data_IF_600073713837
#
_entry.id   IF_600073713837
#
_cell.length_a   1.000
_cell.length_b   1.000
_cell.length_c   1.000
_cell.angle_alpha   90.00
_cell.angle_beta   90.00
_cell.angle_gamma   90.00
#
_symmetry.space_group_name_H-M   'P 1'
#
loop_
_entity.id
_entity.type
_entity.pdbx_description
1 polymer ?
#
# COMPACT_ATOMS: atom_id res chain seq x y z
N UNK A 1 -30.60 -5.82 -31.04
CA UNK A 1 -31.26 -5.66 -29.82
C UNK A 1 -30.29 -6.91 -29.25
N UNK A 2 -29.39 -6.69 -28.70
CA UNK A 2 -28.31 -7.49 -27.44
C UNK A 2 -27.47 -6.86 -26.63
N UNK A 3 -28.08 -7.46 -25.26
CA UNK A 3 -27.25 -6.60 -24.07
C UNK A 3 -26.16 -7.27 -23.92
N UNK A 4 -24.78 -6.35 -23.93
CA UNK A 4 -23.61 -6.69 -23.52
C UNK A 4 -23.52 -6.81 -21.56
N UNK A 5 -23.54 -7.99 -21.17
CA UNK A 5 -24.02 -8.49 -20.14
C UNK A 5 -22.83 -8.08 -18.64
N UNK A 6 -23.10 -6.98 -17.81
CA UNK A 6 -22.03 -6.25 -16.82
C UNK A 6 -21.28 -7.74 -16.12
N UNK A 7 -19.97 -7.48 -16.71
CA UNK A 7 -18.64 -8.27 -16.05
C UNK A 7 -18.86 -8.40 -14.48
N UNK A 8 -19.51 -8.92 -13.95
CA UNK A 8 -19.58 -9.85 -12.57
C UNK A 8 -18.61 -10.18 -11.94
N UNK A 9 -17.84 -9.51 -11.03
CA UNK A 9 -16.92 -10.21 -10.03
C UNK A 9 -17.72 -10.79 -9.03
N UNK A 10 -17.10 -12.21 -8.56
CA UNK A 10 -17.63 -12.65 -7.33
C UNK A 10 -16.84 -12.39 -5.95
N UNK A 11 -17.02 -12.66 -4.94
CA UNK A 11 -16.74 -11.91 -3.94
C UNK A 11 -15.44 -13.00 -3.03
N UNK A 12 -14.45 -12.20 -2.43
CA UNK A 12 -13.65 -12.77 -1.23
C UNK A 12 -14.17 -12.98 0.27
N UNK A 13 -13.91 -13.95 0.73
CA UNK A 13 -14.47 -14.75 2.15
C UNK A 13 -13.63 -13.98 2.95
N UNK A 14 -14.39 -13.37 4.39
CA UNK A 14 -13.24 -13.23 5.51
C UNK A 14 -12.25 -14.15 5.54
N UNK A 15 -11.01 -13.10 6.08
CA UNK A 15 -9.93 -13.74 6.85
C UNK A 15 -10.08 -14.73 8.12
N UNK A 16 -9.34 -15.75 8.03
CA UNK A 16 -9.91 -16.96 8.73
C UNK A 16 -9.19 -16.75 10.43
N UNK A 17 -9.90 -15.40 10.52
CA UNK A 17 -9.72 -15.04 11.81
C UNK A 17 -10.78 -14.84 12.94
N UNK A 18 -11.56 -14.82 13.64
CA UNK A 18 -12.73 -15.03 13.85
C UNK A 18 -14.02 -16.15 13.28
N UNK A 19 -13.82 -17.20 14.13
CA UNK A 19 -14.92 -17.96 14.47
C UNK A 19 -14.19 -19.39 15.12
N UNK A 20 -13.99 -19.22 16.56
CA UNK A 20 -14.02 -20.35 17.30
C UNK A 20 -13.90 -19.43 18.34
N UNK A 21 -14.70 -19.29 19.12
CA UNK A 21 -15.48 -19.17 20.25
C UNK A 21 -16.34 -20.30 20.89
N UNK A 22 -16.17 -20.83 22.02
CA UNK A 22 -16.83 -21.42 22.91
C UNK A 22 -16.99 -23.38 22.62
N UNK A 23 -15.88 -23.96 23.37
CA UNK A 23 -16.27 -24.69 24.26
C UNK A 23 -15.41 -24.79 24.83
N UNK A 24 -15.45 -23.94 26.34
CA UNK A 24 -13.98 -24.57 27.50
C UNK A 24 -14.94 -24.74 28.36
N UNK A 25 -14.54 -26.06 28.94
CA UNK A 25 -15.38 -26.73 30.60
C UNK A 25 -14.07 -26.38 31.48
N UNK A 26 -13.98 -25.36 32.60
CA UNK A 26 -13.27 -26.13 34.06
C UNK A 26 -11.84 -26.53 33.92
N UNK A 27 -11.12 -25.66 34.54
CA UNK A 27 -9.80 -25.70 35.42
C UNK A 27 -9.02 -24.80 35.60
N UNK A 28 -8.17 -24.16 37.08
CA UNK A 28 -7.96 -23.23 37.65
C UNK A 28 -6.98 -22.92 37.19
N UNK A 29 -7.28 -21.16 37.20
CA UNK A 29 -5.77 -20.05 36.75
C UNK A 29 -4.86 -20.57 37.63
N UNK A 30 -3.41 -20.42 36.80
CA UNK A 30 -1.96 -20.24 38.25
C UNK A 30 -2.12 -18.68 37.25
N UNK A 31 -2.05 -18.32 38.56
CA UNK A 31 -1.60 -16.45 38.62
C UNK A 31 -0.15 -16.09 37.90
N UNK A 32 0.30 -15.74 36.86
CA UNK A 32 1.76 -15.61 36.89
C UNK A 32 1.52 -14.18 37.26
N UNK A 33 2.22 -14.00 38.83
CA UNK A 33 2.53 -13.18 39.63
C UNK A 33 4.53 -12.38 39.14
N UNK A 34 4.04 -11.49 37.93
CA UNK A 34 5.18 -10.99 37.78
C UNK A 34 5.35 -9.49 37.63
N UNK A 35 4.37 -8.98 38.04
CA UNK A 35 4.14 -7.24 38.03
C UNK A 35 4.10 -6.67 39.45
N UNK A 36 3.80 -7.65 40.03
CA UNK A 36 2.89 -6.99 42.20
C UNK A 36 4.67 -6.73 42.83
N UNK A 37 6.01 -7.11 42.57
CA UNK A 37 7.11 -6.64 42.93
C UNK A 37 7.99 -5.79 42.51
N UNK A 38 7.57 -5.11 41.37
CA UNK A 38 8.45 -3.41 41.01
C UNK A 38 8.00 -2.59 41.33
N UNK A 39 6.22 -2.91 41.22
CA UNK A 39 5.51 -1.71 41.56
C UNK A 39 5.87 -1.24 43.21
N UNK A 40 5.33 -2.09 44.66
CA UNK A 40 5.74 -2.29 45.67
C UNK A 40 6.76 -1.38 45.98
N UNK A 41 7.89 -1.66 45.41
CA UNK A 41 9.26 -0.92 45.55
C UNK A 41 9.57 0.39 45.19
N UNK A 42 8.48 0.86 44.47
CA UNK A 42 8.54 2.23 43.98
C UNK A 42 8.09 3.40 45.06
N UNK A 43 6.64 2.65 45.40
CA UNK A 43 5.77 3.13 46.48
C UNK A 43 6.77 3.98 47.46
N UNK A 44 7.31 3.12 48.25
CA UNK A 44 8.33 3.80 49.26
C UNK A 44 9.15 5.11 48.92
N UNK A 45 9.38 5.50 47.74
CA UNK A 45 10.89 6.45 47.27
C UNK A 45 9.47 7.54 46.71
N UNK A 46 8.12 7.42 46.30
CA UNK A 46 7.52 8.37 46.16
C UNK A 46 6.56 9.40 47.15
N UNK A 47 6.85 8.61 48.61
CA UNK A 47 6.27 9.21 49.66
C UNK A 47 6.57 10.35 50.02
N UNK A 48 8.03 10.67 50.08
CA UNK A 48 8.78 11.56 50.86
C UNK A 48 9.03 13.09 50.09
N UNK A 49 8.27 13.06 48.98
CA UNK A 49 8.70 14.34 47.99
C UNK A 49 8.42 15.49 48.36
N UNK A 50 7.55 15.89 49.16
CA UNK A 50 7.05 17.06 49.95
C UNK A 50 8.25 17.60 50.63
N UNK A 51 8.99 18.50 50.19
CA UNK A 51 9.68 19.29 50.87
C UNK A 51 11.35 18.91 50.15
N UNK A 52 11.59 18.12 49.23
CA UNK A 52 13.00 18.51 48.50
C UNK A 52 13.20 19.10 47.79
N UNK A 53 14.06 19.83 46.98
CA UNK A 53 14.75 20.71 46.17
C UNK A 53 14.90 20.59 45.19
N UNK A 54 14.64 21.13 44.13
CA UNK A 54 14.77 21.13 42.77
C UNK A 54 15.95 20.33 42.19
N UNK A 55 16.75 20.02 42.53
CA UNK A 55 18.54 19.38 42.63
C UNK A 55 18.34 17.84 42.64
N UNK A 56 17.44 17.90 43.60
CA UNK A 56 17.14 16.39 44.55
C UNK A 56 15.97 15.85 43.63
N UNK A 57 15.26 16.13 43.29
CA UNK A 57 14.18 16.07 42.74
C UNK A 57 15.03 15.19 41.03
N UNK A 58 15.86 15.80 40.57
CA UNK A 58 16.52 15.46 39.21
C UNK A 58 17.42 14.34 39.41
N UNK A 59 17.97 14.30 40.44
CA UNK A 59 18.72 13.09 40.82
C UNK A 59 18.27 11.62 41.09
N UNK A 60 16.97 11.78 41.29
CA UNK A 60 16.14 10.81 41.65
C UNK A 60 15.51 10.22 40.10
N UNK A 61 15.21 11.36 39.43
CA UNK A 61 14.73 10.85 38.05
C UNK A 61 15.68 10.23 37.09
N UNK A 62 16.87 11.25 37.21
CA UNK A 62 17.96 10.62 36.33
C UNK A 62 18.11 9.32 37.00
N UNK A 63 18.53 8.35 38.18
CA UNK A 63 18.08 7.17 38.99
C UNK A 63 17.13 6.47 38.05
N UNK A 64 15.76 6.82 38.06
CA UNK A 64 14.45 6.24 37.18
C UNK A 64 14.55 6.14 35.80
N UNK A 65 15.70 6.93 34.73
CA UNK A 65 15.52 7.28 33.37
C UNK A 65 14.24 7.96 33.09
N UNK A 66 13.45 8.71 33.97
CA UNK A 66 12.28 9.03 33.04
C UNK A 66 12.51 10.63 33.45
N UNK A 67 12.48 11.50 32.38
CA UNK A 67 12.93 12.55 31.84
C UNK A 67 11.41 12.87 32.12
N UNK A 68 11.43 14.26 32.74
CA UNK A 68 10.18 14.99 32.79
C UNK A 68 9.76 15.72 31.35
N UNK A 69 8.60 15.33 31.06
CA UNK A 69 8.58 15.87 29.37
C UNK A 69 7.20 17.10 30.13
N UNK A 70 8.23 18.40 30.16
CA UNK A 70 7.56 19.45 30.40
C UNK A 70 8.44 20.45 29.46
N UNK A 71 7.55 20.80 28.35
CA UNK A 71 7.74 22.24 27.27
C UNK A 71 8.83 22.65 27.66
N UNK A 72 10.14 22.40 26.88
CA UNK A 72 10.70 23.17 25.98
C UNK A 72 10.51 23.34 24.84
N UNK A 73 10.27 24.28 23.88
CA UNK A 73 10.38 24.52 22.98
C UNK A 73 12.12 25.31 22.54
N UNK A 74 12.26 24.25 22.13
CA UNK A 74 13.82 23.94 21.60
C UNK A 74 13.83 23.79 20.00
N UNK A 75 14.63 25.02 19.64
CA UNK A 75 14.39 24.45 18.05
C UNK A 75 15.23 23.15 17.42
N UNK A 76 14.85 22.17 16.95
CA UNK A 76 14.86 20.77 16.63
C UNK A 76 16.26 21.24 15.83
N UNK A 77 17.14 20.92 16.60
CA UNK A 77 19.28 20.54 16.17
C UNK A 77 18.80 19.70 15.22
N UNK A 78 19.48 19.53 14.13
CA UNK A 78 19.70 18.48 12.87
C UNK A 78 20.54 17.66 13.91
N UNK A 79 19.99 16.43 13.71
CA UNK A 79 20.42 15.76 14.06
C UNK A 79 21.60 15.19 13.31
N UNK A 80 22.65 14.64 14.48
CA UNK A 80 23.96 14.20 14.48
C UNK A 80 23.71 12.74 13.44
N UNK A 81 24.73 12.14 12.77
CA UNK A 81 24.63 10.57 12.43
C UNK A 81 24.41 9.93 13.25
N UNK A 82 23.17 10.00 13.27
CA UNK A 82 22.21 8.64 15.00
C UNK A 82 22.89 7.84 14.69
N UNK A 83 22.91 7.59 16.67
CA UNK A 83 22.97 5.58 16.32
C UNK A 83 21.18 5.43 16.04
N UNK A 84 21.04 4.57 15.04
CA UNK A 84 20.27 4.15 14.27
C UNK A 84 20.39 3.02 15.30
N UNK A 85 18.99 3.24 15.99
CA UNK A 85 18.45 1.74 16.98
C UNK A 85 17.91 1.24 16.42
N UNK A 86 17.37 1.28 14.68
CA UNK A 86 17.30 -0.06 14.15
C UNK A 86 18.21 -0.64 13.50
N UNK A 87 19.49 -0.06 13.35
CA UNK A 87 20.36 -0.92 13.14
C UNK A 87 21.10 -2.24 13.62
N UNK A 88 20.39 -2.54 14.80
CA UNK A 88 20.52 -3.59 15.61
C UNK A 88 19.13 -5.05 15.58
N UNK A 89 18.79 -4.67 14.39
CA UNK A 89 17.77 -6.38 13.72
C UNK A 89 17.22 -6.03 12.67
N UNK A 90 18.09 -5.66 11.46
CA UNK A 90 17.60 -5.95 10.32
C UNK A 90 18.66 -6.44 9.44
N UNK A 91 19.48 -7.59 9.22
CA UNK A 91 20.33 -7.07 7.85
C UNK A 91 19.84 -7.75 6.46
N UNK A 92 18.38 -8.22 7.11
CA UNK A 92 17.47 -8.72 5.56
C UNK A 92 16.56 -8.78 5.38
N UNK A 93 16.09 -7.58 5.91
CA UNK A 93 14.76 -7.33 6.05
C UNK A 93 14.56 -5.31 4.95
N UNK A 94 13.93 -5.44 4.58
CA UNK A 94 13.47 -4.49 3.68
C UNK A 94 12.16 -3.02 4.22
N UNK A 95 12.37 -1.67 3.94
CA UNK A 95 11.48 -1.22 5.21
C UNK A 95 11.47 0.40 3.82
N UNK A 96 10.60 0.53 3.07
CA UNK A 96 10.00 1.76 1.94
C UNK A 96 8.65 1.16 1.06
N UNK A 97 8.91 1.63 -0.26
CA UNK A 97 8.25 1.15 -1.48
C UNK A 97 8.60 0.43 -1.91
N UNK A 98 7.80 -0.76 -2.22
CA UNK A 98 8.45 -2.23 -3.13
C UNK A 98 7.49 -1.52 -4.55
N UNK A 99 8.30 -1.23 -5.45
CA UNK A 99 7.68 -1.18 -7.22
C UNK A 99 7.68 -2.55 -7.76
N UNK A 100 6.83 -3.12 -7.79
CA UNK A 100 6.56 -4.17 -8.63
C UNK A 100 5.99 -4.41 -9.62
N UNK A 101 6.22 -4.90 -10.85
CA UNK A 101 4.97 -4.97 -12.25
C UNK A 101 5.50 -6.38 -12.78
N UNK A 102 3.98 -6.42 -12.73
CA UNK A 102 3.87 -7.85 -13.20
C UNK A 102 3.80 -7.47 -14.57
N UNK A 103 4.67 -7.92 -15.41
CA UNK A 103 4.51 -7.86 -17.18
C UNK A 103 3.76 -8.94 -18.10
N UNK A 104 3.88 -10.17 -17.93
CA UNK A 104 3.33 -10.88 -18.39
C UNK A 104 3.88 -12.21 -17.94
N UNK A 105 2.83 -13.30 -18.43
CA UNK A 105 3.25 -15.24 -18.02
C UNK A 105 3.51 -15.95 -19.34
N UNK A 106 4.49 -16.46 -18.71
CA UNK A 106 5.13 -17.35 -19.79
C UNK A 106 4.98 -18.92 -19.93
N UNK A 107 4.84 -19.98 -20.31
CA UNK A 107 4.72 -21.35 -20.27
C UNK A 107 3.65 -21.56 -19.18
N UNK A 108 2.50 -21.06 -19.02
CA UNK A 108 1.47 -20.98 -17.97
C UNK A 108 0.78 -22.23 -18.03
N UNK A 109 0.52 -23.11 -17.87
CA UNK A 109 -0.80 -24.23 -18.17
C UNK A 109 -1.69 -24.03 -17.06
N UNK A 110 -2.85 -24.02 -18.17
CA UNK A 110 -3.96 -24.23 -16.26
C UNK A 110 -4.29 -25.62 -16.44
N UNK A 111 -4.68 -26.01 -15.13
CA UNK A 111 -5.14 -27.39 -15.36
C UNK A 111 -6.14 -28.11 -16.02
N UNK A 112 -6.07 -28.90 -16.90
CA UNK A 112 -7.21 -29.02 -17.80
C UNK A 112 -8.97 -29.26 -17.24
N UNK A 113 -9.36 -29.73 -15.76
CA UNK A 113 -10.17 -29.64 -15.24
C UNK A 113 -10.79 -28.03 -14.98
N UNK A 114 -10.35 -27.45 -15.84
CA UNK A 114 -10.81 -25.88 -15.43
C UNK A 114 -11.26 -25.31 -17.28
N UNK A 115 -12.52 -25.20 -17.04
CA UNK A 115 -12.80 -24.60 -18.53
C UNK A 115 -12.83 -22.95 -19.22
N UNK A 116 -12.20 -22.48 -18.13
CA UNK A 116 -11.52 -20.86 -18.20
C UNK A 116 -10.30 -21.12 -18.56
N UNK A 117 -9.51 -20.64 -19.60
CA UNK A 117 -7.98 -20.06 -19.47
C UNK A 117 -7.61 -18.63 -19.09
N UNK A 118 -8.69 -18.00 -18.71
CA UNK A 118 -8.27 -16.57 -18.08
C UNK A 118 -7.70 -16.65 -16.51
N UNK A 119 -6.33 -15.98 -16.91
CA UNK A 119 -5.06 -16.02 -15.67
C UNK A 119 -5.39 -14.35 -14.85
N UNK A 120 -4.85 -14.69 -13.62
CA UNK A 120 -4.35 -13.24 -12.73
C UNK A 120 -3.45 -13.70 -12.02
N UNK A 121 -2.76 -12.62 -11.08
CA UNK A 121 -1.76 -12.87 -10.41
C UNK A 121 -2.15 -12.03 -9.14
N UNK A 122 -1.98 -12.40 -8.09
CA UNK A 122 -1.70 -12.15 -6.84
C UNK A 122 -0.18 -11.88 -6.24
N UNK A 123 -0.12 -11.21 -5.66
CA UNK A 123 1.43 -11.11 -4.67
C UNK A 123 1.05 -10.44 -3.44
N UNK A 124 1.83 -10.97 -2.43
CA UNK A 124 1.60 -11.37 -0.95
C UNK A 124 3.21 -11.12 -0.91
N UNK A 125 2.84 -10.24 0.33
CA UNK A 125 4.54 -9.80 1.28
C UNK A 125 3.90 -10.54 2.12
N UNK A 126 5.45 -11.43 2.65
CA UNK A 126 5.04 -11.50 4.39
C UNK A 126 3.84 -12.21 4.39
N UNK A 127 3.48 -13.19 3.52
CA UNK A 127 1.92 -14.08 3.64
C UNK A 127 0.63 -12.67 3.79
N UNK A 128 0.97 -12.01 3.44
CA UNK A 128 -0.12 -10.81 3.67
C UNK A 128 -0.53 -10.52 1.97
N UNK A 129 -1.52 -10.36 1.65
CA UNK A 129 -2.06 -10.40 0.23
C UNK A 129 -2.20 -8.44 0.20
N UNK A 130 -0.75 -8.24 -0.83
CA UNK A 130 -1.07 -6.79 -0.98
C UNK A 130 -1.19 -6.06 -2.40
N UNK A 131 -1.50 -7.17 -3.55
CA UNK A 131 -1.93 -6.66 -4.78
C UNK A 131 -2.53 -7.66 -5.81
N UNK A 132 -3.13 -7.76 -6.46
CA UNK A 132 -3.81 -8.71 -7.69
C UNK A 132 -4.15 -7.79 -8.85
N UNK A 133 -3.42 -8.76 -10.11
CA UNK A 133 -3.57 -7.92 -11.67
C UNK A 133 -5.23 -8.19 -12.10
N UNK A 134 -5.60 -7.63 -12.99
CA UNK A 134 -6.61 -7.98 -14.00
C UNK A 134 -6.50 -9.02 -14.38
N UNK A 135 -7.71 -9.39 -15.18
CA UNK A 135 -7.60 -11.13 -15.95
C UNK A 135 -6.99 -10.68 -16.87
N UNK A 136 -6.23 -11.33 -17.25
CA UNK A 136 -5.68 -11.76 -18.49
C UNK A 136 -5.56 -13.50 -19.58
N UNK A 137 -5.97 -13.07 -20.99
CA UNK A 137 -6.33 -14.40 -21.78
C UNK A 137 -4.99 -14.95 -22.35
N UNK A 138 -5.16 -16.09 -23.07
CA UNK A 138 -4.15 -16.88 -24.15
C UNK A 138 -3.82 -15.86 -25.42
N UNK A 139 -4.99 -15.35 -25.64
CA UNK A 139 -4.46 -14.19 -27.09
C UNK A 139 -4.35 -13.12 -26.92
N UNK A 140 -4.23 -13.03 -25.38
CA UNK A 140 -3.63 -11.39 -24.54
C UNK A 140 -1.87 -11.97 -24.34
N UNK A 141 -1.64 -13.17 -24.50
CA UNK A 141 -0.24 -13.51 -24.17
C UNK A 141 0.05 -13.57 -22.54
N UNK A 142 -1.18 -13.68 -21.72
CA UNK A 142 -1.30 -13.57 -20.53
C UNK A 142 -0.47 -12.07 -20.01
N UNK A 143 -0.51 -10.96 -21.10
CA UNK A 143 0.44 -10.23 -20.45
C UNK A 143 -0.67 -8.68 -19.43
N UNK A 144 -0.27 -8.83 -18.59
CA UNK A 144 -0.76 -7.87 -17.50
C UNK A 144 -0.26 -6.45 -17.72
N UNK A 145 0.94 -6.30 -17.77
CA UNK A 145 1.77 -4.85 -17.65
C UNK A 145 1.21 -4.11 -16.51
N UNK A 146 1.14 -4.48 -15.36
CA UNK A 146 0.52 -3.86 -14.48
C UNK A 146 1.24 -3.78 -13.18
N UNK A 147 1.71 -2.34 -12.84
CA UNK A 147 2.61 -2.34 -11.95
C UNK A 147 2.08 -1.42 -10.55
N UNK A 148 2.32 -1.73 -9.06
CA UNK A 148 1.85 -1.61 -7.90
C UNK A 148 2.88 -1.25 -6.88
N UNK A 149 2.75 -0.29 -6.09
CA UNK A 149 3.73 0.28 -5.83
C UNK A 149 3.34 -0.01 -3.65
N UNK A 150 3.87 -0.36 -3.35
CA UNK A 150 3.56 -1.27 -1.89
C UNK A 150 3.83 -0.91 -0.61
N UNK A 151 3.06 -0.41 -0.06
CA UNK A 151 4.49 0.09 1.31
C UNK A 151 5.12 -0.65 2.00
N UNK A 152 5.87 -1.39 2.80
CA UNK A 152 6.78 -2.44 3.16
C UNK A 152 7.29 -1.55 4.22
N UNK A 153 7.25 -3.24 5.33
CA UNK A 153 7.87 -2.77 6.65
C UNK A 153 8.64 -4.20 7.14
N UNK A 154 9.83 -3.80 7.48
CA UNK A 154 10.70 -5.22 7.55
C UNK A 154 10.54 -6.46 6.59
N UNK A 155 10.24 -6.06 5.59
CA UNK A 155 9.78 -7.64 4.58
C UNK A 155 11.09 -8.02 4.47
N UNK A 156 10.55 -9.59 4.17
CA UNK A 156 11.31 -10.32 3.67
C UNK A 156 11.15 -11.22 2.46
N UNK A 157 10.07 -11.44 2.49
CA UNK A 157 9.38 -11.89 1.12
C UNK A 157 8.30 -11.48 0.10
N UNK A 158 8.77 -11.78 -1.09
CA UNK A 158 7.48 -11.55 -1.79
C UNK A 158 6.83 -12.87 -2.75
N UNK A 159 5.83 -13.10 -2.82
CA UNK A 159 5.33 -14.35 -2.96
C UNK A 159 4.10 -14.04 -4.12
N UNK A 160 4.26 -14.65 -5.48
CA UNK A 160 3.24 -14.57 -6.54
C UNK A 160 2.43 -15.52 -6.86
N UNK A 161 0.98 -15.93 -6.93
CA UNK A 161 0.07 -17.28 -6.77
C UNK A 161 -0.20 -16.07 -8.33
N UNK A 162 -0.69 -17.53 -9.41
CA UNK A 162 -0.81 -17.58 -10.66
C UNK A 162 -2.58 -18.23 -10.85
N UNK A 163 -3.88 -18.04 -10.74
CA UNK A 163 -5.48 -18.43 -10.70
C UNK A 163 -5.97 -18.55 -11.84
N UNK A 164 -6.56 -19.39 -12.38
CA UNK A 164 -7.49 -19.42 -13.11
C UNK A 164 -8.54 -19.14 -12.57
N UNK A 165 -9.15 -18.23 -13.32
CA UNK A 165 -10.21 -17.81 -12.57
C UNK A 165 -11.50 -17.55 -13.48
N UNK A 166 -13.25 -18.04 -12.56
CA UNK A 166 -14.24 -18.56 -12.88
C UNK A 166 -15.34 -17.62 -12.69
N UNK A 167 -16.20 -17.59 -13.55
CA UNK A 167 -17.32 -17.03 -12.74
C UNK A 167 -18.31 -16.96 -12.04
N UNK A 168 -18.55 -17.82 -11.62
CA UNK A 168 -19.15 -18.90 -10.80
C UNK A 168 -18.73 -19.57 -9.60
N UNK A 169 -17.17 -20.39 -9.64
CA UNK A 169 -17.34 -21.36 -9.27
C UNK A 169 -15.62 -20.88 -8.45
N UNK A 170 -15.33 -21.67 -7.38
CA UNK A 170 -13.90 -21.14 -6.75
C UNK A 170 -12.88 -20.98 -7.64
N UNK A 171 -12.21 -19.49 -7.71
CA UNK A 171 -11.15 -19.91 -8.40
C UNK A 171 -9.53 -20.57 -8.06
N UNK A 172 -9.38 -21.24 -9.34
CA UNK A 172 -8.08 -22.62 -8.79
C UNK A 172 -6.70 -22.11 -9.18
N UNK A 173 -5.76 -22.19 -7.80
CA UNK A 173 -4.28 -21.92 -7.64
C UNK A 173 -3.80 -23.28 -8.69
N UNK A 174 -3.31 -22.36 -9.78
CA UNK A 174 -2.42 -22.80 -11.13
C UNK A 174 -0.91 -22.87 -10.80
N UNK A 175 -0.23 -21.32 -9.99
CA UNK A 175 1.45 -21.57 -10.09
C UNK A 175 1.83 -20.69 -8.75
N UNK A 176 2.75 -20.96 -8.47
CA UNK A 176 3.68 -20.30 -7.23
C UNK A 176 5.14 -19.96 -7.66
N UNK A 177 5.51 -18.77 -7.33
CA UNK A 177 7.05 -18.11 -7.48
C UNK A 177 7.35 -17.40 -6.09
N UNK A 178 8.29 -17.54 -5.47
CA UNK A 178 8.83 -16.60 -4.44
C UNK A 178 10.21 -15.93 -4.83
N UNK A 179 10.09 -14.82 -4.12
CA UNK A 179 11.37 -13.83 -3.93
C UNK A 179 11.96 -13.70 -2.71
N UNK A 180 13.32 -13.58 -2.15
CA UNK A 180 13.64 -13.08 -1.13
C UNK A 180 14.20 -12.01 -1.42
N UNK A 181 13.21 -10.68 -1.15
CA UNK A 181 13.41 -9.69 -1.51
C UNK A 181 15.24 -8.95 -1.07
N UNK A 182 15.71 -9.57 -0.23
CA UNK A 182 17.12 -9.08 -0.03
C UNK A 182 18.09 -9.38 -1.14
N UNK A 183 17.65 -10.68 -1.43
CA UNK A 183 18.49 -11.49 -2.30
C UNK A 183 18.17 -10.73 -4.00
N UNK A 184 17.36 -10.71 -4.34
CA UNK A 184 16.50 -9.62 -5.67
C UNK A 184 17.87 -8.18 -5.53
N UNK A 185 17.66 -7.50 -4.58
CA UNK A 185 18.38 -6.69 -4.56
C UNK A 185 19.89 -6.16 -4.59
N UNK A 186 20.15 -7.33 -3.45
CA UNK A 186 21.90 -7.25 -3.23
C UNK A 186 22.02 -7.53 -4.32
N UNK A 187 21.74 -8.61 -5.27
CA UNK A 187 22.92 -9.51 -6.40
C UNK A 187 22.44 -8.74 -7.67
N UNK A 188 21.56 -8.39 -7.86
CA UNK A 188 21.46 -7.61 -9.63
C UNK A 188 21.13 -6.26 -9.66
N UNK A 189 21.43 -5.21 -8.40
CA UNK A 189 21.43 -3.65 -8.43
C UNK A 189 19.95 -3.37 -9.28
N UNK A 190 18.97 -3.99 -8.72
CA UNK A 190 17.59 -3.87 -9.13
C UNK A 190 17.41 -2.00 -8.66
N UNK A 191 17.94 -1.40 -8.43
CA UNK A 191 17.89 0.11 -8.04
C UNK A 191 17.27 0.64 -9.65
N UNK A 192 18.22 -0.28 -10.36
CA UNK A 192 17.67 0.21 -11.76
C UNK A 192 16.31 -0.98 -12.45
N UNK A 193 15.21 0.28 -12.81
CA UNK A 193 13.78 -0.98 -13.13
C UNK A 193 14.38 -2.19 -14.17
N UNK A 194 15.36 -2.62 -13.63
CA UNK A 194 15.27 -4.12 -14.84
C UNK A 194 14.43 -5.12 -14.39
N UNK A 195 14.10 -5.89 -15.69
CA UNK A 195 13.50 -6.83 -15.51
C UNK A 195 14.15 -8.49 -15.98
N UNK A 196 13.64 -9.21 -15.31
CA UNK A 196 13.69 -10.89 -14.46
C UNK A 196 12.68 -11.46 -14.71
N UNK A 197 13.13 -12.90 -14.78
CA UNK A 197 11.97 -14.09 -14.55
C UNK A 197 12.16 -14.56 -13.43
N UNK A 198 10.99 -14.74 -13.01
CA UNK A 198 10.37 -15.50 -11.95
C UNK A 198 10.13 -17.44 -12.64
N UNK A 199 11.00 -18.03 -11.80
CA UNK A 199 10.51 -19.23 -12.30
C UNK A 199 9.55 -19.80 -11.52
N UNK A 200 8.20 -20.55 -11.88
CA UNK A 200 7.52 -20.93 -11.04
C UNK A 200 7.07 -22.48 -10.71
N UNK A 201 6.25 -23.02 -10.20
CA UNK A 201 6.24 -23.87 -9.64
C UNK A 201 4.75 -24.61 -9.70
N UNK A 202 4.03 -25.07 -10.82
CA UNK A 202 4.87 -26.62 -11.07
C UNK A 202 5.59 -26.42 -12.15
N UNK A 203 5.52 -25.56 -13.06
CA UNK A 203 6.28 -25.23 -14.65
C UNK A 203 5.45 -23.60 -14.81
N UNK A 204 6.16 -22.87 -15.09
CA UNK A 204 5.80 -21.61 -15.74
C UNK A 204 7.11 -20.92 -15.73
N UNK A 205 6.91 -18.79 -16.13
CA UNK A 205 7.19 -18.13 -15.75
C UNK A 205 6.83 -16.99 -15.83
N UNK A 206 7.26 -16.47 -14.73
CA UNK A 206 6.54 -14.89 -14.86
C UNK A 206 8.08 -13.80 -15.08
N UNK A 207 7.30 -13.23 -15.90
CA UNK A 207 8.58 -11.75 -15.83
C UNK A 207 7.92 -10.29 -14.99
N UNK A 208 8.94 -10.25 -14.52
CA UNK A 208 8.46 -9.08 -13.47
C UNK A 208 10.16 -8.04 -13.45
N UNK A 209 9.22 -6.82 -13.12
CA UNK A 209 10.25 -5.66 -13.01
C UNK A 209 10.22 -4.83 -11.70
N UNK A 210 10.95 -5.32 -10.69
CA UNK A 210 11.11 -5.24 -9.01
C UNK A 210 11.89 -3.90 -8.78
N UNK A 211 11.45 -2.88 -7.92
CA UNK A 211 12.42 -1.74 -7.85
C UNK A 211 12.20 -1.77 -6.14
N UNK A 212 13.16 -0.94 -5.35
CA UNK A 212 12.66 -0.73 -3.95
C UNK A 212 13.54 1.11 -3.64
N UNK A 213 12.49 1.83 -3.34
CA UNK A 213 12.90 2.79 -2.71
C UNK A 213 12.53 2.43 -0.61
N UNK A 214 13.97 3.88 -0.34
CA UNK A 214 13.59 3.33 0.67
C UNK A 214 12.78 4.56 1.87
N UNK A 215 12.75 4.64 2.58
CA UNK A 215 11.96 5.49 3.41
C UNK A 215 12.46 6.95 3.15
N UNK A 216 13.45 7.08 3.65
CA UNK A 216 14.13 8.44 3.37
C UNK A 216 14.02 9.06 1.92
N UNK A 217 13.91 8.44 0.99
CA UNK A 217 13.79 9.05 -0.65
C UNK A 217 11.97 9.22 -0.63
N UNK A 218 11.24 8.51 0.03
CA UNK A 218 10.01 8.27 -0.36
C UNK A 218 9.12 9.36 0.67
N UNK A 219 9.86 9.90 1.19
CA UNK A 219 9.33 11.29 2.25
C UNK A 219 9.95 12.66 1.43
N UNK A 220 10.35 12.78 0.83
CA UNK A 220 11.48 13.88 -0.66
C UNK A 220 9.98 14.10 -0.84
N UNK A 221 9.41 15.22 -0.42
CA UNK A 221 8.93 15.96 -1.43
C UNK A 221 9.27 17.16 -2.46
N UNK A 222 8.98 16.21 -3.47
CA UNK A 222 9.08 16.33 -4.49
C UNK A 222 7.96 18.07 -4.87
N UNK A 223 8.54 19.23 -5.03
CA UNK A 223 8.34 20.67 -4.75
C UNK A 223 8.08 20.60 -6.76
N UNK A 224 6.72 19.98 -7.78
CA UNK A 224 7.01 19.95 -8.80
C UNK A 224 6.46 21.53 -9.03
N UNK A 225 7.23 22.34 -10.03
CA UNK A 225 7.33 24.00 -10.39
C UNK A 225 6.45 23.52 -12.13
N UNK A 226 5.28 23.68 -11.62
CA UNK A 226 4.59 23.44 -12.96
C UNK A 226 3.40 24.54 -13.04
N UNK A 227 3.41 25.71 -13.22
CA UNK A 227 2.35 26.80 -13.18
C UNK A 227 1.04 26.58 -13.91
N UNK A 228 1.04 25.28 -14.77
CA UNK A 228 -0.28 24.68 -15.75
C UNK A 228 -0.80 23.56 -15.25
N UNK A 229 -0.56 22.80 -14.36
CA UNK A 229 -0.50 21.74 -14.31
C UNK A 229 -2.21 21.67 -13.45
N UNK A 230 -3.16 20.63 -13.45
CA UNK A 230 -4.00 20.28 -12.26
C UNK A 230 -3.58 19.11 -11.19
N UNK A 231 -2.90 18.58 -11.52
CA UNK A 231 -2.48 17.35 -10.19
C UNK A 231 -1.65 17.84 -9.53
N UNK A 232 -1.85 17.74 -8.28
CA UNK A 232 -0.41 17.88 -7.39
C UNK A 232 0.12 19.64 -7.42
N UNK A 233 -1.47 20.49 -7.62
CA UNK A 233 -1.38 21.71 -7.46
C UNK A 233 -2.53 21.45 -5.81
N UNK A 234 -2.31 22.77 -4.89
CA UNK A 234 -2.88 22.91 -3.63
C UNK A 234 -4.36 23.23 -4.50
N UNK A 235 -5.52 22.95 -4.03
CA UNK A 235 -7.36 22.47 -4.35
C UNK A 235 -7.69 24.46 -4.79
N UNK A 236 -7.45 25.24 -3.43
CA UNK A 236 -7.11 26.18 -3.35
C UNK A 236 -6.88 27.31 -3.96
N UNK A 237 -5.51 26.87 -5.07
CA UNK A 237 -5.34 27.60 -6.21
C UNK A 237 -5.84 26.95 -7.46
N UNK A 238 -6.33 25.97 -7.60
CA UNK A 238 -6.90 25.71 -8.80
C UNK A 238 -8.52 25.88 -8.65
N UNK A 239 -9.29 26.27 -7.72
CA UNK A 239 -10.23 26.42 -7.42
C UNK A 239 -10.16 28.53 -7.50
N UNK A 240 -9.48 28.57 -7.37
CA UNK A 240 -9.38 30.66 -7.75
C UNK A 240 -8.94 30.38 -9.49
N UNK A 241 -8.65 29.72 -10.06
CA UNK A 241 -7.68 30.03 -10.91
C UNK A 241 -8.55 29.49 -12.17
N UNK A 242 -9.44 28.40 -11.54
CA UNK A 242 -10.44 27.94 -12.90
C UNK A 242 -11.64 29.17 -12.40
N UNK A 243 -12.18 29.54 -11.80
CA UNK A 243 -13.55 30.46 -10.78
C UNK A 243 -14.65 29.55 -10.49
N UNK A 244 -14.44 28.62 -9.61
CA UNK A 244 -15.61 27.70 -9.90
C UNK A 244 -14.90 26.73 -8.05
N UNK A 245 -16.27 26.90 -7.31
CA UNK A 245 -16.31 25.74 -6.68
C UNK A 245 -15.56 24.39 -6.13
N UNK A 246 -16.10 23.50 -7.49
CA UNK A 246 -15.00 22.01 -7.21
C UNK A 246 -14.44 21.90 -9.15
N UNK A 247 -12.79 22.37 -9.04
CA UNK A 247 -12.22 21.95 -10.30
C UNK A 247 -12.82 21.07 -11.28
N UNK A 248 -12.56 21.64 -12.64
CA UNK A 248 -13.16 21.00 -13.58
C UNK A 248 -12.68 19.26 -13.62
N UNK A 249 -11.54 18.89 -13.17
CA UNK A 249 -10.92 18.00 -13.32
C UNK A 249 -11.63 16.83 -12.14
N UNK A 250 -11.83 17.24 -11.02
CA UNK A 250 -12.29 16.49 -10.47
C UNK A 250 -13.88 16.19 -10.48
N UNK A 251 -14.47 17.32 -10.85
CA UNK A 251 -16.02 17.09 -10.91
C UNK A 251 -16.97 16.37 -11.98
N UNK A 252 -15.36 16.19 -13.23
CA UNK A 252 -15.46 15.41 -13.87
C UNK A 252 -15.13 13.75 -13.64
N UNK A 253 -14.08 13.53 -12.95
CA UNK A 253 -13.81 12.42 -12.81
C UNK A 253 -14.89 11.69 -11.79
N UNK A 254 -15.39 12.81 -10.84
CA UNK A 254 -16.62 12.02 -9.61
C UNK A 254 -17.39 12.01 -10.01
N UNK A 255 -18.15 12.51 -11.31
CA UNK A 255 -19.60 12.25 -12.29
C UNK A 255 -19.44 10.92 -13.10
N UNK A 256 -18.12 11.07 -13.14
CA UNK A 256 -18.07 9.87 -14.01
C UNK A 256 -17.90 8.42 -13.21
N UNK A 257 -17.40 8.58 -12.07
CA UNK A 257 -17.08 7.20 -10.98
C UNK A 257 -18.93 7.00 -10.91
N UNK A 258 -19.64 8.00 -10.22
CA UNK A 258 -20.74 8.11 -9.83
C UNK A 258 -22.18 7.15 -10.61
N UNK A 259 -21.62 8.13 -12.20
CA UNK A 259 -22.61 7.24 -13.12
C UNK A 259 -22.18 5.45 -13.48
N UNK A 260 -21.09 5.52 -13.68
CA UNK A 260 -20.49 4.25 -13.19
C UNK A 260 -20.90 2.81 -11.68
N UNK A 261 -21.79 4.05 -11.13
CA UNK A 261 -21.48 3.17 -9.81
C UNK A 261 -20.63 2.69 -9.03
N UNK A 262 -21.42 2.46 -7.74
CA UNK A 262 -20.05 1.88 -6.87
C UNK A 262 -20.10 -0.11 -7.15
N UNK A 263 -20.99 -0.52 -7.57
CA UNK A 263 -21.16 -1.84 -7.84
C UNK A 263 -19.70 -2.95 -8.49
N UNK A 264 -18.78 -2.02 -8.25
CA UNK A 264 -17.51 -1.94 -8.42
C UNK A 264 -17.12 -2.50 -7.51
N UNK A 265 -16.22 -3.51 -7.15
CA UNK A 265 -15.79 -3.59 -5.88
C UNK A 265 -14.34 -3.06 -5.62
N UNK A 266 -14.67 -2.29 -4.49
CA UNK A 266 -13.14 -1.48 -3.98
C UNK A 266 -12.97 -0.21 -5.09
N UNK A 267 -13.24 1.06 -4.99
CA UNK A 267 -13.05 2.45 -4.94
C UNK A 267 -11.54 2.46 -4.22
N UNK A 268 -11.34 1.84 -3.19
CA UNK A 268 -10.05 1.63 -2.18
C UNK A 268 -8.92 1.23 -2.25
N UNK A 269 -9.22 0.32 -3.56
CA UNK A 269 -8.28 -0.67 -3.99
C UNK A 269 -7.22 0.21 -5.10
N UNK A 270 -5.75 -0.05 -5.11
CA UNK A 270 -4.90 0.68 -5.91
C UNK A 270 -4.99 0.26 -7.36
N UNK A 271 -5.24 1.23 -8.52
CA UNK A 271 -4.75 0.35 -9.93
C UNK A 271 -3.77 -0.02 -10.13
N UNK A 272 -3.49 -1.09 -10.58
CA UNK A 272 -2.07 -1.88 -11.59
C UNK A 272 -1.94 -0.59 -12.95
N UNK A 273 -2.84 -0.18 -13.36
CA UNK A 273 -2.40 0.05 -14.60
C UNK A 273 -1.85 1.84 -14.47
N UNK A 274 -0.59 1.51 -13.95
CA UNK A 274 0.27 3.10 -13.90
C UNK A 274 0.50 3.51 -15.39
N UNK A 275 0.60 2.35 -16.44
CA UNK A 275 0.94 3.10 -17.95
C UNK A 275 -0.40 4.11 -18.11
N UNK A 276 -1.72 3.63 -18.18
CA UNK A 276 -2.66 3.94 -18.32
C UNK A 276 -2.64 5.31 -17.39
N UNK A 277 -2.67 5.04 -16.29
CA UNK A 277 -2.48 6.37 -15.22
C UNK A 277 -2.08 7.78 -16.02
N UNK A 278 -0.81 6.86 -15.80
CA UNK A 278 0.06 8.35 -16.39
C UNK A 278 -0.57 8.87 -17.72
N UNK A 279 -1.01 7.78 -18.55
CA UNK A 279 -1.24 8.63 -19.71
C UNK A 279 -2.84 9.44 -19.71
N UNK A 280 -3.53 8.71 -18.91
CA UNK A 280 -4.44 9.57 -18.54
C UNK A 280 -4.11 10.75 -18.30
N UNK A 281 -3.86 11.16 -16.61
CA UNK A 281 -3.27 12.05 -16.49
C UNK A 281 -2.77 12.86 -17.18
N UNK A 282 -1.45 12.96 -18.49
CA UNK A 282 -1.23 13.76 -19.47
C UNK A 282 -2.46 14.36 -20.17
N UNK A 283 -3.48 13.34 -20.52
CA UNK A 283 -4.31 13.97 -20.94
C UNK A 283 -5.44 14.90 -20.28
N UNK A 284 -5.44 14.92 -19.11
CA UNK A 284 -6.10 15.70 -18.12
C UNK A 284 -5.22 16.94 -17.96
N UNK A 285 -4.08 16.75 -17.99
CA UNK A 285 -3.38 18.37 -17.65
C UNK A 285 -3.16 19.02 -18.78
N UNK A 286 -3.30 18.46 -19.91
CA UNK A 286 -3.24 18.76 -21.43
C UNK A 286 -4.92 19.76 -21.91
N UNK A 287 -5.99 19.27 -21.52
CA UNK A 287 -7.11 19.33 -21.44
C UNK A 287 -7.98 18.67 -20.65
N UNK A 288 -8.42 18.66 -19.85
CA UNK A 288 -9.52 18.73 -18.86
C UNK A 288 -10.84 18.37 -19.23
N UNK A 289 -11.28 19.54 -20.45
CA UNK A 289 -12.28 19.34 -21.13
C UNK A 289 -12.44 18.32 -22.05
N UNK A 290 -11.47 17.84 -23.13
CA UNK A 290 -11.21 17.04 -24.17
C UNK A 290 -10.99 15.87 -23.85
N UNK A 291 -10.58 15.36 -22.65
CA UNK A 291 -10.31 14.02 -21.99
C UNK A 291 -11.00 13.08 -21.87
N UNK A 292 -11.17 12.10 -22.76
CA UNK A 292 -11.51 10.93 -22.76
C UNK A 292 -11.68 9.57 -22.08
N UNK A 293 -12.31 10.01 -20.80
CA UNK A 293 -12.70 9.13 -19.32
C UNK A 293 -13.99 8.29 -19.37
N UNK A 294 -14.35 8.05 -20.94
CA UNK A 294 -15.76 7.43 -21.06
C UNK A 294 -15.44 5.97 -20.51
N UNK A 295 -16.72 4.83 -20.56
CA UNK A 295 -16.32 3.58 -20.03
C UNK A 295 -15.35 2.84 -21.08
N UNK A 296 -15.81 3.50 -22.26
CA UNK A 296 -14.65 2.43 -23.32
C UNK A 296 -13.55 2.56 -23.63
N UNK A 297 -12.92 4.08 -23.43
CA UNK A 297 -11.47 4.35 -22.94
C UNK A 297 -10.86 4.08 -21.29
N UNK A 298 -11.59 3.90 -20.94
CA UNK A 298 -11.07 3.68 -19.51
C UNK A 298 -12.27 3.09 -18.77
N UNK A 299 -11.91 1.20 -19.06
CA UNK A 299 -13.22 0.77 -18.51
C UNK A 299 -13.16 -0.02 -16.94
N UNK A 300 -11.91 0.73 -16.59
CA UNK A 300 -11.24 0.35 -14.82
C UNK A 300 -11.61 2.15 -13.94
N UNK A 301 -13.14 1.69 -13.16
CA UNK A 301 -13.07 2.73 -12.12
C UNK A 301 -12.10 3.02 -11.24
N UNK A 302 -11.32 1.85 -11.04
CA UNK A 302 -10.01 2.20 -9.91
C UNK A 302 -9.09 3.20 -10.30
N UNK A 303 -9.17 3.16 -11.72
CA UNK A 303 -7.87 4.19 -12.82
C UNK A 303 -8.39 5.18 -12.22
N UNK A 304 -9.42 6.05 -12.52
CA UNK A 304 -10.46 7.05 -11.88
C UNK A 304 -10.12 7.48 -10.62
N UNK A 305 -10.37 6.63 -10.07
CA UNK A 305 -10.34 6.44 -8.52
C UNK A 305 -9.33 6.94 -7.94
N UNK A 306 -8.12 6.31 -8.53
CA UNK A 306 -6.81 6.67 -8.21
C UNK A 306 -5.93 8.49 -8.85
N UNK A 307 -6.79 8.68 -9.68
CA UNK A 307 -6.40 10.25 -10.68
C UNK A 307 -7.62 11.01 -9.43
N UNK A 308 -8.41 10.93 -8.75
CA UNK A 308 -9.51 11.70 -7.93
C UNK A 308 -8.95 11.78 -6.87
N UNK A 309 -8.42 10.57 -6.17
CA UNK A 309 -7.51 10.79 -4.84
C UNK A 309 -6.22 11.69 -5.45
N UNK A 310 -5.69 11.36 -6.42
CA UNK A 310 -4.18 12.17 -6.68
C UNK A 310 -4.69 13.76 -6.50
N UNK A 311 -5.61 13.98 -7.35
CA UNK A 311 -6.26 15.43 -7.69
C UNK A 311 -6.35 15.71 -6.39
N UNK A 312 -7.43 14.91 -5.52
CA UNK A 312 -8.28 15.25 -3.84
C UNK A 312 -6.75 15.29 -3.04
N UNK A 313 -6.09 14.63 -3.19
CA UNK A 313 -4.90 14.37 -1.35
C UNK A 313 -3.92 15.87 -1.57
N UNK A 314 -4.16 17.03 -1.80
CA UNK A 314 -3.67 17.91 -1.51
C UNK A 314 -4.79 18.79 -0.34
N UNK A 315 -5.96 17.88 -0.02
CA UNK A 315 -7.16 18.60 0.57
C UNK A 315 -6.29 18.79 2.68
N UNK A 316 -5.01 17.72 2.60
CA UNK A 316 -4.94 17.61 3.37
C UNK A 316 -3.98 18.78 4.52
N UNK A 317 -3.33 19.93 3.90
CA UNK A 317 -3.37 21.17 4.46
C UNK A 317 -4.13 22.30 4.60
N UNK A 318 -5.49 22.43 4.89
CA UNK A 318 -5.81 23.60 4.95
C UNK A 318 -6.80 23.31 6.58
N UNK A 319 -6.56 22.48 7.03
CA UNK A 319 -7.16 22.49 8.35
C UNK A 319 -5.69 22.37 10.20
N UNK A 320 -4.69 23.24 9.46
CA UNK A 320 -3.82 23.21 10.44
C UNK A 320 -3.35 24.54 10.62
N UNK A 321 -4.32 25.59 10.18
CA UNK A 321 -3.94 27.47 10.86
C UNK A 321 -5.38 27.80 11.35
N UNK A 322 -5.79 27.34 12.77
CA UNK A 322 -6.79 28.16 13.22
C UNK A 322 -6.67 28.03 14.36
#
# INVERSE_FOLDING_TARGET
MGRLGAQTRSNSLPPKAVLMENHFVGGPAAQNNFEAASVAQNAAVLANVEGMSPAEKADILDRLHVSPLTNRRVPLRTAGPGFDVDGLSGANSLSGILSVTVVEGRNLKVPDRVHSKQLYCVLEVDEQHRARTGISTPEQHFRWAERFDIDILNATNASFFIYAWHPQLRHRFCHKGDIRLMDAFLVEGFGTNRMFTLQLEPRGQLLLKVAFSDMAHCFRRVQRPADRGVFGQPLGWLVQRENVEVPLVLSRLVADLERRGVDTPGLYFLCGATERKVRLRVQLEENSAEADIGERPVPDPNLLTCLAKFAAAQLRHVQQVR
#
